data_IF_950575590497
#
_entry.id   IF_950575590497
#
_cell.length_a   1.000
_cell.length_b   1.000
_cell.length_c   1.000
_cell.angle_alpha   90.00
_cell.angle_beta   90.00
_cell.angle_gamma   90.00
#
_symmetry.space_group_name_H-M   'P 1'
#
loop_
_entity.id
_entity.type
_entity.pdbx_description
1 polymer ?
#
# COMPACT_ATOMS: atom_id res chain seq x y z
N UNK A 1 2.47 9.18 -15.14
CA UNK A 1 1.54 8.93 -14.38
C UNK A 1 1.79 7.66 -13.95
N UNK A 2 2.49 7.42 -12.70
CA UNK A 2 2.63 5.55 -12.72
C UNK A 2 3.27 4.59 -13.46
N UNK A 3 2.49 4.40 -14.92
CA UNK A 3 3.48 3.55 -15.89
C UNK A 3 4.98 3.87 -15.48
N UNK A 4 5.23 5.25 -15.51
CA UNK A 4 6.93 5.51 -15.42
C UNK A 4 7.41 5.45 -14.46
N UNK A 5 6.76 4.93 -12.80
CA UNK A 5 6.92 5.48 -10.94
C UNK A 5 8.34 4.03 -11.50
N UNK A 6 9.25 4.04 -11.66
CA UNK A 6 10.75 3.10 -11.49
C UNK A 6 10.42 2.51 -10.05
N UNK A 7 9.76 3.40 -8.87
CA UNK A 7 10.26 2.21 -7.44
C UNK A 7 8.70 1.62 -7.81
N UNK A 8 7.86 1.93 -8.10
CA UNK A 8 6.55 0.97 -8.31
C UNK A 8 6.38 -0.05 -8.91
N UNK A 9 7.19 0.06 -10.08
CA UNK A 9 7.91 -1.55 -10.77
C UNK A 9 8.77 -2.39 -10.16
N UNK A 10 9.57 -1.88 -9.28
CA UNK A 10 11.16 -2.28 -8.66
C UNK A 10 9.67 -3.11 -7.49
N UNK A 11 8.34 -2.25 -6.65
CA UNK A 11 8.07 -2.63 -6.13
C UNK A 11 6.91 -4.10 -6.37
N UNK A 12 6.37 -3.85 -7.75
CA UNK A 12 5.72 -5.36 -8.15
C UNK A 12 6.63 -6.30 -8.56
N UNK A 13 7.92 -6.23 -8.55
CA UNK A 13 9.12 -6.88 -9.81
C UNK A 13 8.65 -8.35 -8.85
N UNK A 14 9.91 -9.28 -9.68
CA UNK A 14 9.81 -10.69 -8.83
C UNK A 14 11.04 -10.86 -7.83
N UNK A 15 11.74 -9.58 -8.32
CA UNK A 15 13.30 -9.96 -7.23
C UNK A 15 12.70 -9.56 -5.61
N UNK A 16 12.70 -10.10 -4.72
CA UNK A 16 12.66 -9.45 -2.91
C UNK A 16 13.30 -8.45 -2.40
N UNK A 17 12.48 -7.74 -2.00
CA UNK A 17 12.97 -6.64 -1.33
C UNK A 17 13.16 -6.77 0.30
N UNK A 18 14.32 -6.05 0.53
CA UNK A 18 14.33 -6.69 2.28
C UNK A 18 13.62 -5.16 2.89
N UNK A 19 12.74 -5.66 3.83
CA UNK A 19 12.27 -4.72 4.91
C UNK A 19 13.27 -3.63 5.12
N UNK A 20 14.21 -4.12 5.24
CA UNK A 20 14.88 -2.29 5.98
C UNK A 20 15.39 -1.60 4.59
N UNK A 21 15.36 -1.83 3.21
CA UNK A 21 15.65 -1.70 2.35
C UNK A 21 15.51 0.39 2.47
N UNK A 22 16.28 1.03 2.30
CA UNK A 22 16.46 2.42 1.59
C UNK A 22 14.91 2.62 0.31
N UNK A 23 14.59 1.01 -0.37
CA UNK A 23 13.56 1.75 -1.61
C UNK A 23 12.71 2.03 -1.04
N UNK A 24 11.85 1.65 0.28
CA UNK A 24 10.94 2.04 0.55
C UNK A 24 10.93 3.57 1.14
N UNK A 25 11.95 3.94 1.71
CA UNK A 25 11.49 5.57 1.61
C UNK A 25 11.61 6.52 0.50
N UNK A 26 12.05 5.75 -0.10
CA UNK A 26 11.85 6.49 -1.84
C UNK A 26 10.54 6.07 -2.29
N UNK A 27 10.22 4.95 -1.94
CA UNK A 27 8.50 4.31 -2.56
C UNK A 27 7.55 5.44 -1.77
N UNK A 28 7.67 5.38 -0.46
CA UNK A 28 6.70 6.32 0.26
C UNK A 28 7.02 7.94 0.48
N UNK A 29 8.04 8.01 -0.48
CA UNK A 29 8.19 10.02 -0.69
C UNK A 29 7.75 10.16 -1.67
N UNK A 30 6.15 9.86 -2.14
CA UNK A 30 5.89 10.13 -3.92
C UNK A 30 4.78 11.25 -3.00
N UNK A 31 4.28 11.86 -3.62
CA UNK A 31 3.69 12.67 -3.55
C UNK A 31 1.98 12.94 -4.79
N UNK A 32 1.39 12.46 -4.29
CA UNK A 32 0.14 12.20 -5.37
C UNK A 32 -0.37 13.19 -5.84
N UNK A 33 -0.18 13.83 -6.83
CA UNK A 33 -1.23 14.77 -6.96
C UNK A 33 -1.73 14.53 -8.62
N UNK A 34 -3.18 13.95 -7.68
CA UNK A 34 -4.37 13.48 -8.67
C UNK A 34 -5.15 14.98 -8.76
N UNK A 35 -5.43 15.51 -10.06
CA UNK A 35 -6.27 16.33 -10.14
C UNK A 35 -7.63 15.68 -10.00
N UNK A 36 -8.36 16.32 -9.19
CA UNK A 36 -9.66 15.54 -9.04
C UNK A 36 -10.92 16.12 -10.69
N UNK A 37 -10.77 16.49 -10.65
CA UNK A 37 -11.27 17.41 -11.64
C UNK A 37 -10.68 16.99 -13.10
N UNK A 38 -10.15 16.00 -13.32
CA UNK A 38 -9.26 15.47 -14.67
C UNK A 38 -9.87 13.99 -14.91
N UNK A 39 -11.33 13.45 -15.47
CA UNK A 39 -11.86 12.59 -15.74
C UNK A 39 -10.33 11.84 -16.37
N UNK A 40 -10.24 12.09 -17.25
CA UNK A 40 -9.41 11.24 -18.26
C UNK A 40 -8.40 11.05 -17.18
N UNK A 41 -7.54 11.76 -16.26
CA UNK A 41 -6.39 11.44 -15.75
C UNK A 41 -6.64 10.80 -14.75
N UNK A 42 -8.02 10.53 -14.23
CA UNK A 42 -8.70 9.31 -13.05
C UNK A 42 -8.44 8.75 -13.71
N UNK A 43 -8.82 8.27 -15.19
CA UNK A 43 -9.13 6.81 -15.81
C UNK A 43 -7.65 5.90 -16.38
N UNK A 44 -7.33 6.88 -16.15
CA UNK A 44 -5.35 6.39 -16.98
C UNK A 44 -4.83 6.34 -15.44
N UNK A 45 -5.40 6.96 -13.99
CA UNK A 45 -4.48 6.43 -13.49
C UNK A 45 -5.13 5.28 -12.63
N UNK A 46 -6.56 4.95 -12.24
CA UNK A 46 -6.86 3.71 -12.08
C UNK A 46 -6.64 2.34 -13.04
N UNK A 47 -6.19 2.30 -14.30
CA UNK A 47 -6.26 1.58 -15.62
C UNK A 47 -4.41 0.80 -14.75
N UNK A 48 -4.06 1.98 -15.12
CA UNK A 48 -2.23 1.88 -14.13
C UNK A 48 -1.98 1.11 -13.09
N UNK A 49 -2.50 1.44 -12.19
CA UNK A 49 -2.95 0.97 -10.89
C UNK A 49 -3.62 -0.35 -11.04
N UNK A 50 -4.16 -0.62 -11.67
CA UNK A 50 -5.14 -2.02 -11.87
C UNK A 50 -3.69 -2.98 -12.41
N UNK A 51 -2.84 -2.63 -13.50
CA UNK A 51 -2.00 -3.50 -14.13
C UNK A 51 -0.90 -3.98 -12.72
N UNK A 52 -0.86 -2.45 -12.04
CA UNK A 52 0.62 -2.43 -11.03
C UNK A 52 0.16 -3.48 -10.13
N UNK A 53 -1.20 -3.62 -9.85
CA UNK A 53 -1.64 -4.20 -8.67
C UNK A 53 -1.53 -5.98 -9.12
N UNK A 54 -1.84 -6.05 -10.38
CA UNK A 54 -1.77 -7.74 -10.78
C UNK A 54 -0.67 -8.30 -11.14
N UNK A 55 0.44 -7.37 -11.69
CA UNK A 55 1.70 -7.39 -11.73
C UNK A 55 2.55 -7.48 -9.95
N UNK A 56 2.30 -6.71 -8.80
CA UNK A 56 2.63 -7.27 -7.72
C UNK A 56 1.59 -8.51 -7.05
N UNK A 57 0.41 -8.85 -7.24
CA UNK A 57 -0.02 -9.78 -6.78
C UNK A 57 0.65 -11.11 -7.57
N UNK A 58 0.73 -11.14 -8.89
CA UNK A 58 1.91 -12.55 -9.77
C UNK A 58 2.76 -12.79 -8.83
N UNK A 59 3.81 -11.56 -9.06
CA UNK A 59 5.28 -12.00 -8.18
C UNK A 59 5.41 -11.94 -7.40
N UNK A 60 4.17 -11.65 -6.34
CA UNK A 60 4.48 -11.68 -4.39
C UNK A 60 4.37 -13.14 -4.02
N UNK A 61 4.04 -14.05 -4.91
CA UNK A 61 4.04 -15.57 -4.45
C UNK A 61 5.85 -15.92 -4.54
N UNK A 62 6.48 -15.20 -5.47
CA UNK A 62 8.26 -15.44 -5.42
C UNK A 62 9.01 -14.12 -4.56
N UNK A 63 8.73 -13.03 -4.94
CA UNK A 63 9.36 -12.16 -4.26
C UNK A 63 9.07 -11.65 -2.82
N UNK A 64 7.75 -11.99 -2.34
CA UNK A 64 7.17 -12.09 -0.96
C UNK A 64 7.10 -10.11 -0.23
N UNK A 65 6.98 -9.38 -2.08
CA UNK A 65 7.41 -7.77 -1.39
C UNK A 65 6.45 -7.10 -0.78
N UNK A 66 4.93 -7.70 -1.11
CA UNK A 66 3.53 -7.42 -0.13
C UNK A 66 4.03 -7.54 1.31
N UNK A 67 4.56 -8.94 1.76
CA UNK A 67 4.58 -9.12 3.58
C UNK A 67 6.18 -7.90 3.58
N UNK A 68 6.68 -8.22 2.73
CA UNK A 68 8.00 -6.59 2.98
C UNK A 68 7.10 -5.51 3.71
N UNK A 69 6.51 -4.91 2.17
CA UNK A 69 5.71 -3.95 2.75
C UNK A 69 4.88 -3.83 3.75
N UNK A 70 4.24 -4.99 4.30
CA UNK A 70 3.54 -4.77 5.62
C UNK A 70 4.58 -4.85 6.91
N UNK A 71 5.27 -5.39 6.98
CA UNK A 71 6.68 -5.61 7.84
C UNK A 71 7.15 -3.70 8.21
N UNK A 72 7.09 -3.30 6.59
CA UNK A 72 7.57 -1.29 7.30
C UNK A 72 6.32 -1.10 7.08
N UNK A 73 5.17 -0.76 6.92
CA UNK A 73 4.10 -0.29 7.77
C UNK A 73 3.97 -0.67 8.80
N UNK A 74 4.00 -1.61 9.53
CA UNK A 74 4.01 -1.91 10.97
C UNK A 74 4.84 -1.21 11.63
N UNK A 75 5.93 -1.13 10.98
CA UNK A 75 7.25 -0.08 11.60
C UNK A 75 6.96 1.10 11.76
N UNK A 76 6.50 1.98 10.32
CA UNK A 76 6.18 2.84 10.48
C UNK A 76 5.26 3.60 11.28
N UNK A 77 4.13 2.70 11.31
CA UNK A 77 2.87 3.01 12.29
C UNK A 77 3.19 2.95 14.10
N UNK A 78 4.30 2.00 14.20
CA UNK A 78 5.08 1.70 15.84
C UNK A 78 5.84 3.25 16.24
N UNK A 79 6.82 3.53 15.07
CA UNK A 79 7.62 4.34 15.11
C UNK A 79 6.56 5.57 15.60
N UNK A 80 5.94 6.13 14.69
CA UNK A 80 4.91 7.03 15.07
C UNK A 80 4.22 7.17 16.52
N UNK A 81 3.66 6.09 17.03
CA UNK A 81 3.02 5.67 18.24
C UNK A 81 4.26 6.27 19.30
N UNK A 82 5.62 6.23 19.16
CA UNK A 82 6.57 6.46 20.21
C UNK A 82 6.91 7.24 20.11
N UNK A 83 6.36 8.29 19.22
CA UNK A 83 7.22 9.62 18.86
C UNK A 83 6.56 10.54 19.38
N UNK A 84 6.63 10.87 21.06
CA UNK A 84 5.85 11.84 22.00
C UNK A 84 5.89 12.90 20.92
N UNK A 85 6.11 13.35 19.63
CA UNK A 85 5.55 14.63 19.33
C UNK A 85 5.82 14.64 17.34
N UNK A 86 4.16 14.32 17.23
CA UNK A 86 4.32 14.40 15.73
C UNK A 86 4.88 15.67 14.89
N UNK A 87 6.02 16.13 15.07
CA UNK A 87 6.94 17.10 14.63
C UNK A 87 7.74 16.63 13.43
N UNK A 88 7.45 15.37 12.96
CA UNK A 88 7.91 14.93 12.06
C UNK A 88 7.41 14.92 11.40
N UNK A 89 7.23 15.75 10.17
CA UNK A 89 5.93 15.17 9.27
C UNK A 89 6.09 14.86 8.08
N UNK A 90 7.59 14.38 8.18
CA UNK A 90 7.88 12.86 6.82
C UNK A 90 7.39 11.88 6.67
N UNK A 91 7.12 11.24 8.51
CA UNK A 91 7.57 10.21 8.94
C UNK A 91 5.37 9.40 8.69
N UNK A 92 4.83 10.82 9.38
CA UNK A 92 3.21 11.19 9.27
C UNK A 92 2.99 10.68 7.62
N UNK A 93 3.31 11.41 6.51
CA UNK A 93 3.43 11.46 5.51
C UNK A 93 3.69 10.27 4.26
N UNK A 94 4.66 9.46 5.27
CA UNK A 94 5.34 8.35 4.85
C UNK A 94 4.06 7.26 5.19
N UNK A 95 3.78 7.19 6.18
CA UNK A 95 2.39 6.44 6.71
C UNK A 95 1.20 6.91 5.91
N UNK A 96 0.80 8.00 5.76
CA UNK A 96 -0.32 8.17 5.12
C UNK A 96 0.28 7.95 3.65
N UNK A 97 1.09 7.37 3.05
CA UNK A 97 1.33 7.23 1.87
C UNK A 97 1.00 5.67 1.75
N UNK A 98 1.68 5.06 2.43
CA UNK A 98 1.92 3.76 2.88
C UNK A 98 0.09 2.73 3.20
N UNK A 99 -0.44 3.38 4.12
CA UNK A 99 -1.62 3.30 4.07
C UNK A 99 -2.60 3.32 2.72
N UNK A 100 -2.21 4.07 2.35
CA UNK A 100 -3.25 4.75 0.50
C UNK A 100 -2.67 3.49 0.01
N UNK A 101 -1.97 3.47 0.14
CA UNK A 101 -1.23 1.94 -1.09
C UNK A 101 -1.74 0.49 -0.40
N UNK A 102 -1.53 0.87 0.60
CA UNK A 102 -2.45 -0.62 1.40
C UNK A 102 -3.75 -0.80 0.78
N UNK A 103 -4.54 0.22 1.48
CA UNK A 103 -5.81 0.61 1.07
C UNK A 103 -6.36 0.02 -0.69
N UNK A 104 -5.37 0.29 -1.59
CA UNK A 104 -5.95 -0.22 -3.01
C UNK A 104 -5.10 -1.73 -2.83
N UNK A 105 -4.68 -2.35 -2.50
CA UNK A 105 -4.26 -3.57 -2.75
C UNK A 105 -5.49 -4.30 -1.74
N UNK A 106 -5.89 -3.74 -0.55
CA UNK A 106 -6.95 -4.82 0.14
C UNK A 106 -7.70 -4.49 -0.59
N UNK A 107 -8.65 -3.18 -1.28
CA UNK A 107 -9.48 -2.74 -2.04
C UNK A 107 -9.92 -4.55 -3.62
N UNK A 108 -8.38 -4.31 -4.15
CA UNK A 108 -8.43 -5.25 -5.32
C UNK A 108 -8.10 -6.41 -5.21
N UNK A 109 -7.75 -7.14 -3.94
CA UNK A 109 -8.11 -8.46 -3.59
C UNK A 109 -9.44 -8.32 -3.22
N UNK A 110 -10.12 -7.83 -2.50
CA UNK A 110 -11.67 -8.17 -1.69
C UNK A 110 -12.23 -7.95 -3.27
N UNK A 111 -12.03 -6.96 -4.07
CA UNK A 111 -12.45 -7.26 -5.85
C UNK A 111 -12.59 -8.81 -6.40
N UNK A 112 -10.92 -9.50 -6.48
CA UNK A 112 -10.88 -10.55 -7.04
C UNK A 112 -11.22 -11.57 -6.19
N UNK A 113 -11.38 -11.73 -5.05
CA UNK A 113 -12.42 -12.60 -4.07
C UNK A 113 -13.46 -12.34 -4.06
N UNK A 114 -14.19 -11.71 -4.17
CA UNK A 114 -16.20 -11.51 -5.21
C UNK A 114 -16.13 -12.22 -6.27
N UNK A 115 -14.93 -11.74 -7.12
CA UNK A 115 -15.26 -12.81 -8.72
C UNK A 115 -14.66 -14.31 -8.10
N UNK A 116 -14.14 -14.57 -7.89
CA UNK A 116 -13.65 -16.12 -7.10
C UNK A 116 -14.53 -16.50 -6.34
N UNK A 117 -15.99 -15.98 -5.95
CA UNK A 117 -16.82 -17.12 -4.92
C UNK A 117 -17.06 -18.10 -6.04
N UNK A 118 -16.37 -19.17 -6.33
CA UNK A 118 -16.18 -21.00 -6.38
C UNK A 118 -14.88 -21.09 -6.50
N UNK A 119 -14.81 -21.80 -5.33
CA UNK A 119 -13.76 -22.88 -5.21
C UNK A 119 -12.56 -22.80 -4.23
N UNK A 120 -12.52 -23.26 -3.36
CA UNK A 120 -12.32 -23.51 -1.59
C UNK A 120 -10.76 -23.05 -1.44
N UNK A 121 -10.56 -22.31 -1.08
CA UNK A 121 -9.00 -22.26 -0.32
C UNK A 121 -9.48 -21.66 1.06
N UNK A 122 -9.99 -21.68 2.34
CA UNK A 122 -9.90 -21.41 3.28
C UNK A 122 -8.97 -20.61 3.80
N UNK A 123 -7.88 -21.08 3.80
CA UNK A 123 -6.43 -20.88 4.40
C UNK A 123 -5.74 -19.03 3.68
N UNK A 124 -6.42 -18.76 2.98
CA UNK A 124 -6.50 -17.44 2.15
C UNK A 124 -7.08 -17.06 2.57
N UNK A 125 -7.92 -16.77 2.69
CA UNK A 125 -9.31 -15.87 3.40
C UNK A 125 -8.91 -15.04 4.36
N UNK A 126 -8.25 -16.08 5.75
CA UNK A 126 -7.91 -16.34 6.87
C UNK A 126 -7.01 -15.00 7.04
N UNK A 127 -6.21 -15.66 6.68
CA UNK A 127 -4.68 -14.24 6.35
C UNK A 127 -4.57 -13.07 5.88
N UNK A 128 -5.66 -12.40 4.99
CA UNK A 128 -6.06 -11.09 4.61
C UNK A 128 -6.99 -10.68 5.19
N UNK A 129 -8.16 -11.48 5.76
CA UNK A 129 -8.83 -10.79 6.84
C UNK A 129 -8.18 -10.19 7.73
N UNK A 130 -7.02 -11.23 8.48
CA UNK A 130 -6.79 -10.62 9.91
C UNK A 130 -5.56 -9.39 9.60
N UNK A 131 -5.18 -9.73 8.34
CA UNK A 131 -4.24 -8.55 8.02
C UNK A 131 -4.86 -6.85 8.15
N UNK A 132 -6.30 -7.17 6.98
CA UNK A 132 -7.31 -5.95 6.34
C UNK A 132 -7.48 -5.84 8.11
N UNK A 133 -8.11 -6.47 9.47
CA UNK A 133 -8.43 -6.00 10.26
C UNK A 133 -7.56 -5.26 11.11
N UNK A 134 -6.02 -5.59 10.99
CA UNK A 134 -4.99 -5.05 11.89
C UNK A 134 -4.40 -3.95 11.19
N UNK A 135 -4.88 -3.60 9.98
CA UNK A 135 -5.17 -2.11 9.24
C UNK A 135 -5.69 -1.46 9.28
N UNK A 136 -6.74 -1.35 9.86
CA UNK A 136 -7.88 -0.71 10.27
C UNK A 136 -8.08 -0.34 11.53
N UNK A 137 -7.42 -1.61 12.78
CA UNK A 137 -7.51 -1.00 13.95
C UNK A 137 -6.25 -0.01 14.04
N UNK A 138 -5.37 -0.02 13.17
CA UNK A 138 -4.04 0.92 13.14
C UNK A 138 -4.45 2.49 12.34
N UNK A 139 -5.20 2.29 11.24
CA UNK A 139 -6.00 2.94 10.28
C UNK A 139 -6.82 3.94 11.44
N UNK A 140 -7.69 3.48 12.48
CA UNK A 140 -8.60 4.05 13.50
C UNK A 140 -7.51 5.07 14.63
N UNK A 141 -6.35 4.70 14.78
CA UNK A 141 -5.45 5.25 15.90
C UNK A 141 -4.69 6.61 15.23
N UNK A 142 -4.51 6.73 13.59
CA UNK A 142 -3.91 7.79 13.20
C UNK A 142 -5.01 8.93 12.98
N UNK A 143 -4.41 9.92 13.57
CA UNK A 143 -5.51 11.57 13.53
C UNK A 143 -5.93 11.78 12.44
N UNK A 144 -6.97 11.46 12.22
CA UNK A 144 -7.60 12.28 10.82
C UNK A 144 -7.62 13.78 10.65
N UNK A 145 -6.88 14.65 11.60
CA UNK A 145 -6.59 15.91 11.57
C UNK A 145 -4.81 15.76 10.84
N UNK A 146 -4.86 15.54 9.69
CA UNK A 146 -3.47 16.01 8.67
C UNK A 146 -4.02 17.45 8.59
N UNK A 147 -3.26 18.56 8.35
CA UNK A 147 -3.52 19.72 7.52
C UNK A 147 -2.62 19.80 6.85
N UNK A 148 -3.79 19.53 5.41
CA UNK A 148 -3.52 19.69 3.50
C UNK A 148 -2.61 21.15 3.74
N UNK A 149 -1.43 21.00 3.43
CA UNK A 149 -1.09 22.65 3.07
C UNK A 149 0.23 22.05 1.96
#
# INVERSE_FOLDING_TARGET
MIADNGPLKKFSGAEPINDNDPFWNKLLSFNLKIDDHDTAQIHAFDDSLNDFLQTLMYNNQTSGNFAAFIRVFLRLSKELKTSERFENIIFVWQASNALNILRYICKFLTQRMSETECENDSDCEFQYSSTAERVLDTSIEIPADLPVK
#
